data_IF_875680227162
#
_entry.id   IF_875680227162
#
_cell.length_a   1.000
_cell.length_b   1.000
_cell.length_c   1.000
_cell.angle_alpha   90.00
_cell.angle_beta   90.00
_cell.angle_gamma   90.00
#
_symmetry.space_group_name_H-M   'P 1'
#
loop_
_entity.id
_entity.type
_entity.pdbx_description
1 polymer ?
#
# COMPACT_ATOMS: atom_id res chain seq x y z
N UNK A 1 10.29 20.31 -25.97
CA UNK A 1 10.64 19.58 -24.57
C UNK A 1 8.65 20.33 -24.36
N UNK A 2 7.90 19.62 -23.81
CA UNK A 2 6.44 19.85 -23.22
C UNK A 2 6.66 21.21 -22.61
N UNK A 3 5.82 21.98 -22.21
CA UNK A 3 5.92 23.20 -21.48
C UNK A 3 5.69 23.29 -20.17
N UNK A 4 5.08 21.74 -19.44
CA UNK A 4 4.49 21.42 -18.74
C UNK A 4 4.90 20.65 -17.63
N UNK A 5 5.80 20.38 -18.02
CA UNK A 5 7.38 19.51 -16.72
C UNK A 5 7.33 20.13 -15.35
N UNK A 6 6.59 20.04 -14.80
CA UNK A 6 6.88 21.09 -13.11
C UNK A 6 7.10 19.66 -12.14
N UNK A 7 9.18 19.50 -12.02
CA UNK A 7 9.30 18.28 -11.12
C UNK A 7 8.74 18.37 -9.45
N UNK A 8 8.23 19.31 -8.99
CA UNK A 8 7.81 19.19 -7.40
C UNK A 8 6.11 19.56 -7.59
N UNK A 9 5.57 19.53 -8.80
CA UNK A 9 3.94 19.04 -8.16
C UNK A 9 3.44 17.83 -8.11
N UNK A 10 3.18 17.11 -6.90
CA UNK A 10 2.55 15.88 -6.26
C UNK A 10 1.48 16.01 -7.14
N UNK A 11 0.69 14.66 -7.42
CA UNK A 11 -0.69 14.99 -7.72
C UNK A 11 -1.39 15.01 -5.96
N UNK A 12 -2.82 15.91 -6.09
CA UNK A 12 -3.27 15.76 -4.93
C UNK A 12 -3.80 14.98 -4.31
N UNK A 13 -3.82 13.85 -5.20
CA UNK A 13 -4.23 12.09 -4.54
C UNK A 13 -2.82 11.25 -3.68
N UNK A 14 -1.67 11.60 -4.32
CA UNK A 14 -1.14 11.34 -3.84
C UNK A 14 -0.48 11.98 -1.86
N UNK A 15 -0.68 13.81 -2.25
CA UNK A 15 -1.07 14.16 -1.05
C UNK A 15 -1.81 13.64 0.20
N UNK A 16 -2.86 13.73 -0.78
CA UNK A 16 -4.20 13.25 0.37
C UNK A 16 -3.50 11.49 1.02
N UNK A 17 -3.47 10.67 0.41
CA UNK A 17 -2.81 9.79 1.02
C UNK A 17 -1.17 9.30 1.87
N UNK A 18 -0.48 10.38 1.33
CA UNK A 18 0.56 10.69 2.33
C UNK A 18 0.11 10.98 3.65
N UNK A 19 -0.93 11.81 3.43
CA UNK A 19 -1.19 12.88 4.46
C UNK A 19 -2.32 11.79 5.78
N UNK A 20 -3.02 11.02 5.06
CA UNK A 20 -3.37 10.05 5.97
C UNK A 20 -2.81 8.85 6.78
N UNK A 21 -1.53 8.79 5.84
CA UNK A 21 -0.80 8.01 6.22
C UNK A 21 -0.08 8.32 7.47
N UNK A 22 0.86 9.46 7.45
CA UNK A 22 1.07 10.50 8.10
C UNK A 22 0.54 10.61 9.35
N UNK A 23 -1.10 10.68 9.33
CA UNK A 23 -2.11 11.08 10.42
C UNK A 23 -1.84 9.94 11.61
N UNK A 24 -2.46 8.67 10.96
CA UNK A 24 -2.71 7.33 11.34
C UNK A 24 -1.93 7.05 12.35
N UNK A 25 -0.02 7.19 11.39
CA UNK A 25 1.21 7.21 12.12
C UNK A 25 1.59 7.78 13.00
N UNK A 26 1.08 8.84 13.32
CA UNK A 26 1.11 10.17 14.44
C UNK A 26 0.26 10.29 15.71
N UNK A 27 -1.22 10.10 15.45
CA UNK A 27 -2.20 10.64 15.90
C UNK A 27 -3.04 9.79 16.05
N UNK A 28 -3.00 8.31 15.81
CA UNK A 28 -3.45 7.00 16.36
C UNK A 28 -3.22 5.98 16.97
N UNK A 29 -4.05 5.16 17.91
CA UNK A 29 -3.54 3.97 18.39
C UNK A 29 -2.82 3.25 17.69
N UNK A 30 -1.30 2.44 17.90
CA UNK A 30 -0.84 1.87 17.40
C UNK A 30 -1.29 0.30 17.18
N UNK A 31 -2.06 0.02 16.99
CA UNK A 31 -2.90 -1.01 16.64
C UNK A 31 -3.86 -0.73 15.24
N UNK A 32 -4.01 0.78 15.28
CA UNK A 32 -4.66 0.91 14.13
C UNK A 32 -4.06 1.71 13.15
N UNK A 33 -2.81 1.87 13.87
CA UNK A 33 -1.65 2.05 12.34
C UNK A 33 -1.10 0.96 11.94
N UNK A 34 -0.43 0.51 12.51
CA UNK A 34 0.01 -1.08 12.43
C UNK A 34 -0.96 -2.07 11.39
N UNK A 35 -2.37 -2.04 11.50
CA UNK A 35 -3.14 -3.48 10.42
C UNK A 35 -3.46 -1.94 9.45
N UNK A 36 -3.03 -0.64 9.63
CA UNK A 36 -3.66 0.35 8.21
C UNK A 36 -2.14 -0.07 7.05
N UNK A 37 -1.15 0.16 7.78
CA UNK A 37 -0.24 -0.58 6.90
C UNK A 37 0.16 -1.56 6.12
N UNK A 38 -0.29 -2.69 7.29
CA UNK A 38 -0.38 -3.99 6.57
C UNK A 38 -1.21 -4.17 5.78
N UNK A 39 -2.39 -3.82 5.75
CA UNK A 39 -3.15 -4.40 4.83
C UNK A 39 -2.40 -3.23 3.28
N UNK A 40 -2.39 -2.46 3.33
CA UNK A 40 -1.07 -1.91 2.30
C UNK A 40 -0.59 -2.63 1.45
N UNK A 41 0.48 -3.01 2.21
CA UNK A 41 1.30 -3.76 1.63
C UNK A 41 1.37 -5.22 1.32
N UNK A 42 0.26 -5.70 2.13
CA UNK A 42 -0.47 -6.71 1.76
C UNK A 42 -1.33 -7.02 -0.03
N UNK A 43 -1.94 -5.69 0.10
CA UNK A 43 -2.67 -5.55 -1.14
C UNK A 43 -1.23 -5.23 -2.28
N UNK A 44 -0.38 -4.42 -1.81
CA UNK A 44 0.62 -3.98 -2.91
C UNK A 44 1.58 -5.17 -3.22
N UNK A 45 1.83 -6.08 -2.28
CA UNK A 45 2.60 -7.38 -2.66
C UNK A 45 1.67 -8.05 -3.68
N UNK A 46 0.86 -8.62 -3.33
CA UNK A 46 -0.70 -9.28 -4.98
C UNK A 46 -0.23 -8.68 -5.86
N UNK A 47 -0.48 -7.30 -5.67
CA UNK A 47 -0.64 -6.33 -7.12
C UNK A 47 0.43 -6.41 -7.64
N UNK A 48 1.86 -6.09 -7.22
CA UNK A 48 3.07 -6.41 -7.76
C UNK A 48 3.31 -7.51 -8.06
N UNK A 49 3.09 -8.59 -7.99
CA UNK A 49 3.35 -9.77 -8.10
C UNK A 49 2.61 -10.44 -9.81
N UNK A 50 1.49 -9.80 -9.41
CA UNK A 50 0.27 -10.01 -10.71
C UNK A 50 1.03 -8.86 -12.04
N UNK A 51 1.24 -7.76 -11.97
CA UNK A 51 2.37 -7.11 -12.79
C UNK A 51 2.86 -7.84 -13.26
N UNK A 52 3.87 -8.10 -12.69
CA UNK A 52 5.46 -8.51 -12.49
C UNK A 52 5.22 -9.77 -13.61
N UNK A 53 4.41 -10.77 -13.21
CA UNK A 53 3.97 -12.21 -13.61
C UNK A 53 3.67 -11.66 -15.41
N UNK A 54 2.60 -10.63 -15.58
CA UNK A 54 1.97 -10.49 -16.73
C UNK A 54 3.08 -9.52 -17.63
N UNK A 55 3.83 -8.69 -17.14
CA UNK A 55 4.82 -8.18 -18.15
C UNK A 55 6.02 -9.03 -18.40
N UNK A 56 6.23 -9.90 -18.38
CA UNK A 56 7.08 -11.02 -18.56
C UNK A 56 5.98 -11.89 -19.47
N UNK A 57 4.96 -12.33 -19.53
CA UNK A 57 4.34 -13.52 -20.15
C UNK A 57 4.02 -12.70 -21.47
N UNK A 58 3.98 -11.46 -21.69
CA UNK A 58 3.67 -10.52 -22.82
C UNK A 58 4.78 -10.29 -23.20
N UNK A 59 5.96 -10.61 -23.00
CA UNK A 59 7.15 -10.47 -23.35
C UNK A 59 7.89 -8.88 -23.20
N UNK A 60 7.14 -7.96 -22.55
CA UNK A 60 7.38 -6.87 -22.64
C UNK A 60 8.46 -6.40 -21.82
N UNK A 61 9.44 -7.24 -20.61
CA UNK A 61 10.46 -6.96 -19.95
C UNK A 61 10.68 -8.45 -19.98
N UNK A 62 12.31 -8.71 -19.75
CA UNK A 62 12.97 -10.00 -19.66
C UNK A 62 12.88 -10.48 -17.95
N UNK A 63 12.75 -11.18 -17.67
CA UNK A 63 12.45 -11.67 -16.54
C UNK A 63 14.01 -10.69 -15.83
N UNK A 64 15.30 -10.91 -16.13
CA UNK A 64 16.57 -10.51 -15.59
C UNK A 64 16.27 -8.83 -15.50
N UNK A 65 15.52 -8.33 -15.57
CA UNK A 65 15.31 -7.10 -15.70
C UNK A 65 14.54 -6.58 -14.63
N UNK A 66 13.49 -7.92 -14.27
CA UNK A 66 12.21 -7.41 -13.31
C UNK A 66 12.43 -8.04 -11.61
N UNK A 67 14.26 -7.54 -11.39
CA UNK A 67 15.20 -8.04 -9.93
C UNK A 67 14.24 -7.11 -8.64
N UNK A 68 13.58 -6.09 -8.99
CA UNK A 68 13.21 -5.23 -8.34
C UNK A 68 11.88 -5.79 -7.54
N UNK A 69 11.12 -6.27 -8.70
CA UNK A 69 9.56 -6.49 -8.84
C UNK A 69 9.21 -8.05 -7.91
N UNK A 70 10.70 -8.99 -8.51
CA UNK A 70 10.26 -10.22 -8.07
C UNK A 70 10.93 -10.27 -6.53
N UNK A 71 12.02 -9.44 -5.96
CA UNK A 71 12.39 -9.21 -4.71
C UNK A 71 11.54 -8.48 -3.95
N UNK A 72 10.72 -7.47 -4.38
CA UNK A 72 9.41 -7.03 -3.30
C UNK A 72 8.56 -8.11 -3.32
N UNK A 73 7.91 -9.29 -4.18
CA UNK A 73 7.10 -9.88 -4.52
C UNK A 73 7.02 -11.29 -2.95
N UNK A 74 8.60 -11.58 -2.85
CA UNK A 74 8.54 -12.70 -1.81
C UNK A 74 9.54 -12.01 -0.28
N UNK A 75 9.74 -10.64 -0.17
CA UNK A 75 10.38 -9.58 0.83
C UNK A 75 8.60 -9.19 1.54
N UNK A 76 7.88 -8.49 0.12
CA UNK A 76 7.05 -7.86 1.29
C UNK A 76 5.70 -8.56 1.71
N UNK A 77 5.70 -10.33 1.09
CA UNK A 77 4.63 -11.30 1.68
C UNK A 77 4.78 -11.42 3.15
N UNK A 78 6.50 -11.51 3.28
CA UNK A 78 6.58 -11.55 5.04
C UNK A 78 6.84 -10.18 5.67
N UNK A 79 6.85 -8.98 5.02
CA UNK A 79 6.54 -7.58 5.94
C UNK A 79 5.19 -7.23 6.30
N UNK A 80 4.27 -7.97 5.41
CA UNK A 80 2.78 -8.03 5.88
C UNK A 80 2.58 -8.55 6.95
N UNK A 81 2.87 -10.15 6.84
CA UNK A 81 2.87 -10.95 8.01
C UNK A 81 3.52 -10.41 9.17
N UNK A 82 4.65 -9.89 8.85
CA UNK A 82 5.25 -9.38 10.44
C UNK A 82 4.59 -8.00 11.07
N UNK A 83 3.84 -6.54 10.12
CA UNK A 83 2.78 -6.39 10.80
C UNK A 83 1.51 -6.45 11.43
N UNK A 84 0.97 -7.85 10.99
CA UNK A 84 -0.20 -8.77 11.53
C UNK A 84 0.47 -9.78 12.73
N UNK A 85 1.19 -9.82 13.26
CA UNK A 85 2.21 -10.63 14.13
C UNK A 85 1.95 -9.54 15.13
N UNK A 86 2.33 -8.23 15.22
CA UNK A 86 2.33 -7.32 16.07
C UNK A 86 0.52 -6.67 17.23
N UNK A 87 0.09 -7.27 15.92
CA UNK A 87 -1.62 -6.95 16.49
C UNK A 87 -2.34 -8.68 16.91
N UNK A 88 -2.06 -9.31 16.69
CA UNK A 88 -2.30 -10.56 16.22
C UNK A 88 -3.10 -11.15 18.20
N UNK A 89 -1.79 -10.85 19.14
CA UNK A 89 -2.60 -11.27 20.59
C UNK A 89 -2.97 -10.41 20.96
N UNK A 90 -3.26 -9.30 20.78
CA UNK A 90 -4.40 -7.95 20.69
C UNK A 90 -5.78 -8.76 20.53
N UNK A 91 -5.87 -9.11 19.74
CA UNK A 91 -7.48 -9.24 19.13
C UNK A 91 -8.67 -10.09 19.37
N UNK A 92 -8.32 -10.48 20.84
CA UNK A 92 -8.76 -11.29 21.93
C UNK A 92 -9.71 -10.16 22.59
N UNK A 93 -9.29 -8.71 22.58
CA UNK A 93 -9.82 -7.76 23.34
C UNK A 93 -10.84 -6.83 22.60
N UNK A 94 -11.99 -7.00 23.01
CA UNK A 94 -13.13 -6.36 21.85
C UNK A 94 -12.95 -4.41 21.86
N UNK A 95 -12.38 -3.98 22.61
CA UNK A 95 -11.66 -2.62 22.24
C UNK A 95 -10.53 -3.10 20.90
N UNK A 96 -9.93 -3.25 21.24
CA UNK A 96 -8.15 -3.59 20.17
C UNK A 96 -9.01 -3.89 18.87
N UNK A 97 -10.03 -5.15 19.04
CA UNK A 97 -10.11 -5.68 17.52
C UNK A 97 -11.01 -4.92 17.11
N UNK A 98 -11.52 -3.77 17.55
CA UNK A 98 -12.19 -2.60 17.11
C UNK A 98 -11.52 -1.49 16.26
N UNK A 99 -10.30 -1.64 16.85
CA UNK A 99 -8.90 -0.47 16.19
C UNK A 99 -8.26 -1.20 15.22
N UNK A 100 -8.47 -2.38 15.18
CA UNK A 100 -7.44 -2.93 13.94
C UNK A 100 -8.59 -3.34 12.81
N UNK A 101 -9.74 -3.36 12.94
CA UNK A 101 -10.83 -3.50 11.74
C UNK A 101 -11.14 -2.19 11.36
N UNK A 102 -11.15 -0.92 12.29
CA UNK A 102 -10.56 0.12 11.58
C UNK A 102 -9.60 0.37 10.97
N UNK A 103 -8.24 0.00 11.28
CA UNK A 103 -6.88 0.37 10.79
C UNK A 103 -7.54 -0.52 9.08
N UNK A 104 -7.55 -1.89 9.26
CA UNK A 104 -7.96 -2.44 8.08
C UNK A 104 -8.48 -1.66 7.02
N UNK A 105 -9.88 -1.47 7.36
CA UNK A 105 -10.95 -1.19 6.41
C UNK A 105 -9.92 0.35 5.78
N UNK A 106 -9.85 1.76 6.87
CA UNK A 106 -8.94 2.47 6.38
C UNK A 106 -7.86 2.43 5.60
N UNK A 107 -7.11 1.62 5.51
CA UNK A 107 -5.69 1.27 4.66
C UNK A 107 -6.15 1.22 3.92
N UNK A 108 -7.14 -0.56 3.45
CA UNK A 108 -7.87 -0.84 2.30
C UNK A 108 -8.39 0.68 1.26
N UNK A 109 -9.60 1.31 2.09
CA UNK A 109 -10.24 2.09 1.44
C UNK A 109 -9.55 3.51 0.88
N UNK A 110 -7.87 4.12 1.56
CA UNK A 110 -7.09 5.11 1.05
C UNK A 110 -6.51 4.58 -0.13
N UNK A 111 -5.64 3.43 -0.10
CA UNK A 111 -4.93 2.82 -0.76
C UNK A 111 -5.99 2.37 -2.22
N UNK A 112 -6.98 2.48 -2.67
CA UNK A 112 -8.30 2.06 -3.66
C UNK A 112 -8.52 3.51 -3.80
N UNK A 113 -8.51 4.25 -3.11
CA UNK A 113 -9.17 5.64 -3.57
C UNK A 113 -7.53 6.15 -4.66
N UNK A 114 -6.49 6.54 -3.70
CA UNK A 114 -5.72 6.68 -4.49
C UNK A 114 -5.07 6.20 -5.94
N UNK A 115 -5.74 4.67 -6.44
CA UNK A 115 -5.15 4.31 -7.49
C UNK A 115 -6.96 4.63 -8.78
N UNK A 116 -7.88 4.51 -7.73
CA UNK A 116 -8.82 5.05 -8.39
C UNK A 116 -9.18 6.75 -8.89
N UNK A 117 -8.53 7.33 -7.76
CA UNK A 117 -8.42 9.04 -8.41
C UNK A 117 -7.22 8.79 -9.21
N UNK A 118 -5.90 8.60 -9.30
CA UNK A 118 -4.85 8.47 -10.33
C UNK A 118 -5.50 8.03 -11.74
N UNK A 119 -6.25 7.37 -11.80
CA UNK A 119 -6.97 6.51 -12.96
C UNK A 119 -7.97 7.48 -14.01
N UNK A 120 -8.78 8.22 -12.33
CA UNK A 120 -10.25 8.77 -13.24
C UNK A 120 -9.61 10.25 -13.65
N UNK A 121 -8.35 10.89 -12.85
CA UNK A 121 -8.09 12.24 -12.91
C UNK A 121 -6.79 12.62 -13.02
N UNK A 122 -5.70 11.60 -13.33
CA UNK A 122 -4.55 11.74 -14.21
C UNK A 122 -4.54 11.10 -15.46
N UNK A 123 -5.53 11.28 -16.17
CA UNK A 123 -5.72 11.27 -17.86
C UNK A 123 -5.77 12.63 -18.94
#
# INVERSE_FOLDING_TARGET
MPSDWTPWRQPPQVDAFNSVLTSVCTMEDMAVGISCLGIIEHAFAGISATIGSAVVERGWVAQDDLVHYALHAEIDEQHAEDFFVLVEDTCDDSRTSCAVDRGLRLGGYVFNRLYTDLYQLGG
#
